data_IF_003548657301
#
_entry.id   IF_003548657301
#
_cell.length_a   1.000
_cell.length_b   1.000
_cell.length_c   1.000
_cell.angle_alpha   90.00
_cell.angle_beta   90.00
_cell.angle_gamma   90.00
#
_symmetry.space_group_name_H-M   'P 1'
#
loop_
_entity.id
_entity.type
_entity.pdbx_description
1 polymer ?
#
# COMPACT_ATOMS: atom_id res chain seq x y z
N UNK A 1 -17.45 20.45 15.26
CA UNK A 1 -17.25 21.23 13.62
C UNK A 1 -16.66 19.61 12.98
N UNK A 2 -17.26 19.20 11.89
CA UNK A 2 -17.28 18.07 11.24
C UNK A 2 -16.12 18.24 10.20
N UNK A 3 -14.96 17.64 10.59
CA UNK A 3 -14.07 17.18 9.64
C UNK A 3 -14.06 16.55 8.22
N UNK A 4 -15.13 15.66 7.60
CA UNK A 4 -15.23 15.17 6.46
C UNK A 4 -16.82 15.02 6.76
N UNK A 5 -17.46 16.27 5.75
CA UNK A 5 -19.35 16.14 5.17
C UNK A 5 -19.35 14.63 4.15
N UNK A 6 -18.71 13.65 3.70
CA UNK A 6 -19.12 12.44 3.09
C UNK A 6 -17.88 11.71 2.89
N UNK A 7 -18.12 10.56 2.79
CA UNK A 7 -17.71 9.37 2.68
C UNK A 7 -17.71 8.44 1.76
N UNK A 8 -17.19 8.55 0.37
CA UNK A 8 -17.76 7.58 -0.55
C UNK A 8 -16.94 5.92 -0.86
N UNK A 9 -17.62 5.28 -1.15
CA UNK A 9 -16.74 4.10 -1.39
C UNK A 9 -16.48 4.06 -2.91
N UNK A 10 -15.62 3.54 -3.64
CA UNK A 10 -14.84 3.05 -5.00
C UNK A 10 -16.33 2.64 -5.52
N UNK A 11 -17.18 1.68 -5.28
CA UNK A 11 -18.33 1.14 -5.91
C UNK A 11 -19.46 2.79 -5.91
N UNK A 12 -19.63 3.70 -4.99
CA UNK A 12 -20.45 4.76 -5.30
C UNK A 12 -19.76 6.24 -5.75
N UNK A 13 -18.75 6.09 -5.91
CA UNK A 13 -17.91 7.08 -6.95
C UNK A 13 -18.03 6.41 -8.16
N UNK A 14 -17.69 5.32 -8.58
CA UNK A 14 -18.11 4.97 -10.29
C UNK A 14 -19.96 4.97 -10.02
N UNK A 15 -20.37 4.95 -9.30
CA UNK A 15 -21.99 5.01 -9.83
C UNK A 15 -22.13 6.45 -10.38
N UNK A 16 -21.38 7.34 -9.30
CA UNK A 16 -22.04 9.10 -9.78
C UNK A 16 -21.49 9.51 -11.04
N UNK A 17 -20.03 8.51 -10.94
CA UNK A 17 -19.61 9.31 -12.30
C UNK A 17 -20.21 8.56 -13.76
N UNK A 18 -20.49 7.20 -13.80
CA UNK A 18 -21.69 6.63 -14.62
C UNK A 18 -23.07 7.78 -14.68
N UNK A 19 -23.78 8.02 -13.48
CA UNK A 19 -25.01 8.77 -13.46
C UNK A 19 -24.71 10.40 -13.85
N UNK A 20 -23.47 10.66 -14.49
CA UNK A 20 -23.35 11.86 -14.74
C UNK A 20 -22.74 11.77 -16.17
N UNK A 21 -22.99 10.62 -16.47
CA UNK A 21 -22.24 10.46 -18.08
C UNK A 21 -21.08 10.56 -18.54
N UNK A 22 -20.01 10.57 -17.84
CA UNK A 22 -18.64 10.74 -17.79
C UNK A 22 -18.19 9.37 -17.95
N UNK A 23 -17.32 9.87 -19.75
CA UNK A 23 -16.30 8.51 -20.30
C UNK A 23 -15.14 8.83 -19.41
N UNK A 24 -14.56 8.21 -18.84
CA UNK A 24 -13.13 8.28 -18.25
C UNK A 24 -12.03 7.88 -19.29
N UNK A 25 -12.32 7.49 -20.46
CA UNK A 25 -11.49 7.63 -21.75
C UNK A 25 -11.06 8.53 -22.59
N UNK A 26 -12.28 9.25 -22.51
CA UNK A 26 -12.31 10.66 -23.32
C UNK A 26 -11.70 12.08 -22.53
N UNK A 27 -11.60 12.06 -21.52
CA UNK A 27 -10.95 12.98 -20.36
C UNK A 27 -9.59 13.13 -20.76
N UNK A 28 -9.08 14.68 -20.86
CA UNK A 28 -7.72 15.06 -20.89
C UNK A 28 -7.19 14.96 -19.33
N UNK A 29 -5.86 14.76 -19.05
CA UNK A 29 -5.29 15.05 -17.89
C UNK A 29 -5.13 15.82 -17.73
N UNK A 30 -5.55 16.51 -16.08
CA UNK A 30 -5.19 17.67 -15.20
C UNK A 30 -4.22 17.27 -14.23
N UNK A 31 -3.55 18.32 -14.35
CA UNK A 31 -2.94 18.53 -12.75
C UNK A 31 -3.59 18.44 -11.37
N UNK A 32 -3.28 17.91 -10.56
CA UNK A 32 -3.94 17.37 -9.20
C UNK A 32 -3.17 19.33 -8.35
N UNK A 33 -4.40 19.38 -7.45
CA UNK A 33 -4.67 21.09 -6.85
C UNK A 33 -3.17 20.99 -6.13
N UNK A 34 -2.44 22.10 -5.43
CA UNK A 34 -1.56 22.04 -4.49
C UNK A 34 -2.12 22.55 -3.95
N UNK A 35 -1.38 22.73 -2.23
CA UNK A 35 -0.25 21.49 -2.13
C UNK A 35 0.05 19.93 -2.03
N UNK A 36 -1.39 19.07 -2.04
CA UNK A 36 -0.98 18.39 -1.62
C UNK A 36 -1.14 17.14 -2.90
N UNK A 37 -1.35 18.13 -4.44
CA UNK A 37 -1.57 17.37 -5.52
C UNK A 37 -0.36 16.38 -5.99
N UNK A 38 0.82 16.44 -5.15
CA UNK A 38 2.25 15.71 -5.69
C UNK A 38 2.15 14.94 -4.75
N UNK A 39 1.90 13.59 -5.39
CA UNK A 39 1.94 12.00 -4.60
C UNK A 39 3.36 11.19 -4.76
N UNK A 40 3.85 9.94 -4.15
CA UNK A 40 4.69 8.95 -4.35
C UNK A 40 4.20 7.99 -5.04
N UNK A 41 4.73 7.19 -5.73
CA UNK A 41 4.61 5.72 -6.10
C UNK A 41 4.80 5.16 -5.07
N UNK A 42 5.60 4.99 -3.97
CA UNK A 42 5.17 4.26 -2.66
C UNK A 42 3.98 4.47 -2.06
N UNK A 43 3.17 5.55 -1.97
CA UNK A 43 1.97 5.70 -1.64
C UNK A 43 0.71 5.13 -2.76
N UNK A 44 1.17 4.88 -3.73
CA UNK A 44 0.33 4.06 -4.89
C UNK A 44 0.31 2.62 -4.92
N UNK A 45 0.86 2.07 -4.38
CA UNK A 45 1.01 0.83 -4.28
C UNK A 45 0.67 0.48 -2.67
N UNK A 46 0.17 0.85 -2.19
CA UNK A 46 -0.42 0.43 -0.96
C UNK A 46 -1.44 -0.23 -0.48
N UNK A 47 -2.28 -0.05 -2.12
CA UNK A 47 -3.36 -0.57 -2.40
C UNK A 47 -3.77 -2.34 -2.70
N UNK A 48 -2.86 -2.83 -2.85
CA UNK A 48 -1.84 -4.07 -3.30
C UNK A 48 -1.09 -4.69 -1.92
N UNK A 49 -1.70 -6.10 -1.45
CA UNK A 49 -0.88 -6.73 -0.86
C UNK A 49 0.39 -6.79 -0.65
N UNK A 50 1.42 -6.43 0.33
CA UNK A 50 2.98 -6.21 -0.08
C UNK A 50 3.49 -5.04 -0.50
N UNK A 51 2.63 -3.84 -0.80
CA UNK A 51 2.96 -2.75 -1.23
C UNK A 51 3.53 -1.83 -0.66
N UNK A 52 2.91 -2.23 1.13
CA UNK A 52 3.50 -1.39 2.31
C UNK A 52 4.54 -1.56 2.42
N UNK A 53 4.93 -2.82 2.16
CA UNK A 53 6.16 -3.67 2.47
C UNK A 53 7.14 -3.19 2.07
N UNK A 54 6.69 -3.34 0.29
CA UNK A 54 7.69 -3.04 -0.75
C UNK A 54 7.97 -1.21 -0.51
N UNK A 55 7.08 -0.64 0.04
CA UNK A 55 7.10 1.10 0.15
C UNK A 55 8.61 1.23 1.74
N UNK A 56 7.88 0.42 2.47
CA UNK A 56 9.15 0.30 3.55
C UNK A 56 10.28 0.03 2.72
N UNK A 57 11.02 -1.02 2.39
CA UNK A 57 11.63 -1.65 2.19
C UNK A 57 12.68 -0.48 0.71
N UNK A 58 11.99 -0.09 -0.08
CA UNK A 58 12.22 1.20 -0.50
C UNK A 58 13.12 2.23 0.69
N UNK A 59 12.48 2.73 1.24
CA UNK A 59 13.11 3.81 1.89
C UNK A 59 14.59 3.18 2.87
N UNK A 60 14.24 1.70 3.21
CA UNK A 60 15.56 1.32 4.26
C UNK A 60 16.80 1.19 3.54
N UNK A 61 16.43 0.77 1.96
CA UNK A 61 17.62 0.52 1.27
C UNK A 61 17.52 1.74 0.51
N UNK A 62 17.05 2.90 -0.14
CA UNK A 62 17.16 4.01 -0.55
C UNK A 62 17.26 3.53 -1.87
N UNK A 63 16.51 2.83 -2.46
CA UNK A 63 16.43 2.18 -3.84
C UNK A 63 14.72 1.46 -3.98
N UNK A 64 14.55 2.10 -5.84
CA UNK A 64 13.27 1.55 -6.25
C UNK A 64 13.43 0.81 -7.18
N UNK A 65 14.75 0.27 -7.38
CA UNK A 65 14.76 -0.43 -8.74
C UNK A 65 14.22 -1.91 -8.63
N UNK A 66 13.41 -2.29 -9.51
CA UNK A 66 13.51 -3.77 -9.51
C UNK A 66 14.58 -4.60 -9.22
N UNK A 67 15.50 -4.69 -9.48
CA UNK A 67 16.85 -5.19 -9.91
C UNK A 67 17.49 -5.29 -8.20
N UNK A 68 17.06 -3.88 -7.52
CA UNK A 68 17.51 -3.96 -5.95
C UNK A 68 16.69 -4.41 -5.01
N UNK A 69 15.74 -4.75 -5.62
CA UNK A 69 14.45 -5.25 -4.64
C UNK A 69 13.68 -6.67 -5.16
N UNK A 70 14.65 -7.09 -6.39
CA UNK A 70 14.27 -8.57 -6.51
C UNK A 70 14.25 -9.52 -5.78
N UNK A 71 15.25 -10.00 -4.65
CA UNK A 71 15.65 -10.34 -3.60
C UNK A 71 14.15 -10.46 -2.42
N UNK A 72 13.28 -9.17 -2.41
CA UNK A 72 12.34 -9.43 -2.28
C UNK A 72 11.55 -10.23 -2.57
N UNK A 73 11.51 -11.22 -3.43
CA UNK A 73 10.65 -11.55 -4.30
C UNK A 73 9.94 -12.84 -2.68
N UNK A 74 8.61 -12.33 -2.61
CA UNK A 74 8.05 -13.54 -1.28
C UNK A 74 8.35 -14.84 -1.79
N UNK A 75 9.03 -15.57 -1.54
CA UNK A 75 9.36 -17.08 -2.07
C UNK A 75 8.83 -17.55 -1.18
N UNK A 76 7.51 -17.97 -1.48
CA UNK A 76 7.11 -19.26 -0.72
C UNK A 76 5.82 -18.84 0.69
N UNK A 77 4.97 -19.78 0.18
CA UNK A 77 3.43 -19.50 1.70
C UNK A 77 3.88 -20.07 2.03
N UNK A 78 4.83 -19.93 3.51
CA UNK A 78 4.95 -20.41 4.61
C UNK A 78 3.92 -20.25 5.65
N UNK A 79 3.10 -21.26 6.56
CA UNK A 79 2.09 -21.04 6.88
C UNK A 79 0.45 -21.29 6.82
N UNK A 80 -0.61 -20.61 7.18
CA UNK A 80 -2.11 -20.78 6.71
C UNK A 80 -2.11 -19.95 5.67
N UNK A 81 -3.08 -20.15 5.04
CA UNK A 81 -3.35 -19.61 3.83
C UNK A 81 -3.52 -17.95 3.81
N UNK A 82 -2.86 -17.27 2.93
CA UNK A 82 -2.58 -15.61 3.22
C UNK A 82 -1.67 -14.66 3.93
N UNK A 83 -0.97 -15.82 4.81
CA UNK A 83 0.16 -15.32 5.57
C UNK A 83 1.61 -15.66 4.53
N UNK A 84 2.45 -14.64 3.93
CA UNK A 84 3.49 -14.57 3.14
C UNK A 84 4.85 -13.88 4.25
N UNK A 85 5.67 -14.98 4.08
CA UNK A 85 7.34 -14.59 4.80
C UNK A 85 8.30 -14.29 4.17
N UNK A 86 9.10 -13.31 4.29
CA UNK A 86 10.47 -12.97 3.66
C UNK A 86 11.26 -12.96 4.62
N UNK A 87 12.47 -13.05 4.15
CA UNK A 87 13.71 -12.31 5.04
C UNK A 87 14.74 -12.15 4.09
N UNK A 88 15.05 -10.69 4.80
CA UNK A 88 15.98 -9.54 3.97
C UNK A 88 16.81 -8.91 4.40
N UNK A 89 18.24 -9.40 3.89
CA UNK A 89 19.27 -8.85 4.16
C UNK A 89 19.57 -7.15 3.64
N UNK A 90 19.30 -6.84 5.15
CA UNK A 90 19.72 -5.00 4.78
C UNK A 90 20.94 -4.55 5.84
N UNK A 91 22.00 -3.50 5.17
CA UNK A 91 23.13 -3.32 6.16
C UNK A 91 23.88 -4.58 6.59
N UNK A 92 23.81 -5.03 6.27
CA UNK A 92 24.29 -6.97 6.77
C UNK A 92 23.17 -7.22 8.05
N UNK A 93 21.97 -7.18 8.13
CA UNK A 93 21.46 -7.52 8.62
C UNK A 93 19.92 -8.07 8.45
N UNK A 94 19.96 -9.39 8.97
CA UNK A 94 18.70 -10.09 8.42
C UNK A 94 17.69 -9.18 8.95
N UNK A 95 16.58 -8.73 8.22
CA UNK A 95 15.30 -8.60 8.75
C UNK A 95 13.79 -9.36 8.26
N UNK A 96 13.15 -10.41 9.15
CA UNK A 96 12.37 -11.12 9.06
C UNK A 96 10.98 -10.22 8.72
N UNK A 97 10.20 -10.26 7.67
CA UNK A 97 8.93 -9.64 7.33
C UNK A 97 7.98 -10.80 6.91
N UNK A 98 6.88 -10.30 7.48
CA UNK A 98 5.17 -11.19 7.41
C UNK A 98 4.40 -10.00 6.72
N UNK A 99 3.66 -10.66 5.30
CA UNK A 99 2.31 -10.05 4.98
C UNK A 99 1.18 -10.93 5.28
N UNK A 100 0.06 -10.03 5.72
CA UNK A 100 -0.83 -10.74 6.76
C UNK A 100 -2.27 -10.47 6.28
N UNK A 101 -3.00 -11.21 5.10
CA UNK A 101 -3.92 -10.98 4.69
C UNK A 101 -5.16 -11.49 5.38
N UNK A 102 -6.28 -10.68 6.36
CA UNK A 102 -7.48 -11.08 6.63
C UNK A 102 -6.84 -11.09 8.24
N UNK A 103 -7.90 -10.87 9.37
CA UNK A 103 -8.22 -10.76 10.66
C UNK A 103 -7.81 -11.74 11.59
N UNK A 104 -8.16 -13.10 11.08
CA UNK A 104 -8.26 -14.67 11.69
C UNK A 104 -6.65 -14.70 11.57
N UNK A 105 -5.98 -14.40 10.37
CA UNK A 105 -4.73 -14.80 10.07
C UNK A 105 -3.71 -13.59 11.32
N UNK A 106 -4.38 -12.69 11.06
CA UNK A 106 -3.60 -11.38 11.92
C UNK A 106 -3.69 -11.93 13.54
N UNK A 107 -4.29 -12.45 13.91
CA UNK A 107 -4.85 -13.32 15.31
C UNK A 107 -3.69 -14.16 15.44
N UNK A 108 -3.78 -15.26 14.56
CA UNK A 108 -2.37 -16.13 14.76
C UNK A 108 -1.29 -15.22 14.79
N UNK A 109 -0.72 -14.80 14.03
CA UNK A 109 0.52 -14.15 14.18
C UNK A 109 0.69 -13.38 15.63
N UNK A 110 -0.37 -12.33 15.85
CA UNK A 110 -0.23 -11.84 16.99
C UNK A 110 0.03 -12.75 18.44
N UNK A 111 -0.37 -14.12 18.17
CA UNK A 111 -0.71 -14.76 19.17
C UNK A 111 0.55 -15.81 19.25
N UNK A 112 1.30 -15.51 18.17
CA UNK A 112 2.77 -16.54 17.76
C UNK A 112 4.06 -15.78 18.24
N UNK A 113 3.58 -14.20 18.01
CA UNK A 113 4.29 -13.50 18.34
C UNK A 113 4.45 -13.15 19.98
N UNK A 114 3.35 -12.95 20.54
CA UNK A 114 2.86 -13.11 22.10
C UNK A 114 3.45 -14.61 22.99
N UNK A 115 3.28 -15.46 22.48
CA UNK A 115 3.77 -16.87 22.30
C UNK A 115 5.05 -17.01 23.01
N UNK A 116 5.97 -15.86 22.19
CA UNK A 116 7.30 -16.18 21.64
C UNK A 116 7.88 -17.10 20.45
N UNK A 117 6.61 -18.20 19.83
CA UNK A 117 7.03 -19.10 18.72
C UNK A 117 7.38 -18.52 17.64
N UNK A 118 6.73 -17.32 17.29
CA UNK A 118 7.26 -16.17 15.95
C UNK A 118 7.80 -15.24 16.19
N UNK A 119 9.15 -14.52 15.40
CA UNK A 119 9.43 -13.33 15.36
C UNK A 119 9.29 -12.79 14.19
N UNK A 120 8.94 -11.47 13.94
CA UNK A 120 9.23 -10.70 12.95
C UNK A 120 9.59 -9.18 13.38
N UNK A 121 10.75 -8.63 12.42
CA UNK A 121 11.00 -7.26 12.74
C UNK A 121 9.90 -6.02 12.09
N UNK A 122 8.97 -6.90 11.00
CA UNK A 122 8.08 -5.64 10.38
C UNK A 122 7.12 -7.43 9.73
N UNK A 123 5.54 -6.89 10.29
CA UNK A 123 4.19 -7.19 9.93
C UNK A 123 3.45 -6.06 9.10
N UNK A 124 3.10 -6.37 7.99
CA UNK A 124 2.23 -5.52 6.84
C UNK A 124 0.58 -6.99 7.16
N UNK A 125 -0.05 -6.15 7.46
CA UNK A 125 -1.60 -6.50 7.82
C UNK A 125 -2.34 -6.18 7.30
N UNK A 126 -3.18 -6.81 6.43
CA UNK A 126 -4.29 -6.46 5.53
C UNK A 126 -5.75 -6.79 5.77
N UNK A 127 -6.50 -6.13 6.40
CA UNK A 127 -7.38 -6.55 6.84
C UNK A 127 -8.67 -7.42 6.15
N UNK A 128 -8.45 -7.17 4.51
CA UNK A 128 -9.64 -7.55 3.65
C UNK A 128 -8.38 -8.17 2.92
N UNK A 129 -9.14 -10.01 3.01
CA UNK A 129 -8.21 -10.78 2.38
C UNK A 129 -8.37 -10.30 0.76
N UNK A 130 -6.72 -10.13 0.59
CA UNK A 130 -5.85 -9.58 -1.06
C UNK A 130 -6.17 -8.38 -1.29
N UNK A 131 -6.05 -7.59 -0.35
CA UNK A 131 -5.60 -5.54 0.18
C UNK A 131 -6.67 -4.92 -0.80
N UNK A 132 -6.72 -3.69 -0.29
CA UNK A 132 -8.17 -3.10 -0.48
C UNK A 132 -8.20 -3.09 -1.85
N UNK A 133 -7.59 -3.59 -3.13
CA UNK A 133 -7.58 -3.85 -4.69
C UNK A 133 -9.25 -4.77 -4.84
N UNK A 134 -9.07 -5.49 -3.88
CA UNK A 134 -10.37 -6.58 -3.97
C UNK A 134 -11.06 -6.54 -2.48
N UNK A 135 -11.09 -5.66 -1.68
CA UNK A 135 -11.52 -5.13 -0.48
C UNK A 135 -13.35 -5.12 -0.66
N UNK A 136 -14.25 -4.26 0.78
CA UNK A 136 -15.42 -4.48 0.80
C UNK A 136 -15.27 -2.81 0.46
N UNK A 137 -16.37 -2.36 -1.03
CA UNK A 137 -16.86 -1.27 -1.40
C UNK A 137 -16.26 -1.05 -2.36
N UNK A 138 -15.49 -1.87 -3.16
CA UNK A 138 -14.88 -2.53 -4.79
C UNK A 138 -15.76 -2.35 -5.59
N UNK A 139 -15.90 -2.60 -6.56
CA UNK A 139 -16.91 -2.44 -7.76
C UNK A 139 -16.93 -4.12 -7.68
N UNK A 140 -18.17 -4.89 -7.55
CA UNK A 140 -17.99 -6.45 -8.41
C UNK A 140 -18.29 -6.61 -9.80
N UNK A 141 -18.35 -7.93 -10.61
CA UNK A 141 -17.52 -9.04 -9.78
C UNK A 141 -15.96 -8.70 -9.53
N UNK A 142 -15.34 -9.57 -8.60
CA UNK A 142 -14.26 -9.20 -8.21
C UNK A 142 -13.39 -10.76 -8.52
N UNK A 143 -12.72 -10.71 -9.66
CA UNK A 143 -12.35 -12.06 -10.19
C UNK A 143 -10.71 -12.03 -10.11
N UNK A 144 -10.12 -13.17 -10.19
CA UNK A 144 -8.46 -13.37 -10.67
C UNK A 144 -8.09 -11.64 -11.61
N UNK A 145 -8.81 -12.26 -12.81
CA UNK A 145 -8.26 -11.17 -13.86
C UNK A 145 -8.70 -9.40 -13.42
N UNK A 146 -9.98 -9.29 -12.63
CA UNK A 146 -10.35 -7.90 -11.79
C UNK A 146 -8.88 -7.64 -11.14
N UNK A 147 -8.43 -8.31 -10.12
CA UNK A 147 -7.38 -8.24 -8.88
C UNK A 147 -6.38 -7.64 -9.83
N UNK A 148 -6.01 -8.65 -11.10
CA UNK A 148 -5.04 -8.51 -11.46
C UNK A 148 -4.38 -6.75 -12.38
N UNK A 149 -5.26 -6.64 -13.46
CA UNK A 149 -5.97 -5.52 -14.10
C UNK A 149 -6.03 -4.47 -13.17
N UNK A 150 -6.47 -4.53 -11.79
CA UNK A 150 -6.83 -3.40 -10.65
C UNK A 150 -4.70 -3.22 -10.22
N UNK A 151 -4.36 -4.69 -9.63
CA UNK A 151 -3.05 -4.42 -9.10
C UNK A 151 -2.08 -3.54 -10.44
N UNK A 152 -2.05 -3.70 -11.05
CA UNK A 152 -1.16 -3.29 -12.68
C UNK A 152 -1.80 -1.80 -12.34
N UNK A 153 -2.72 -1.33 -13.05
CA UNK A 153 -3.47 -0.32 -12.97
C UNK A 153 -2.39 0.77 -11.83
N UNK A 154 -2.58 0.17 -10.33
CA UNK A 154 -1.06 0.81 -9.06
C UNK A 154 0.03 0.65 -9.50
N UNK A 155 0.58 -0.05 -10.11
CA UNK A 155 1.93 -0.13 -10.41
C UNK A 155 2.61 0.50 -11.85
N UNK A 156 1.55 0.80 -12.63
CA UNK A 156 1.65 1.64 -13.46
C UNK A 156 1.80 3.17 -12.91
N UNK A 157 0.69 3.67 -12.13
CA UNK A 157 0.61 4.89 -11.52
C UNK A 157 2.06 5.00 -10.70
N UNK A 158 2.38 3.95 -9.91
CA UNK A 158 4.03 4.08 -9.63
C UNK A 158 4.86 4.33 -10.38
N UNK A 159 5.08 3.72 -11.40
CA UNK A 159 6.24 3.74 -12.40
C UNK A 159 5.71 4.78 -12.72
N UNK A 160 4.76 5.38 -13.20
CA UNK A 160 4.64 7.47 -14.05
C UNK A 160 5.21 8.74 -12.80
N UNK A 161 5.09 8.00 -11.61
CA UNK A 161 5.24 9.07 -10.23
C UNK A 161 7.38 9.38 -10.44
N UNK A 162 7.53 10.52 -10.66
CA UNK A 162 8.81 11.60 -10.08
C UNK A 162 9.32 11.04 -9.10
N UNK A 163 8.70 10.46 -7.95
CA UNK A 163 9.03 10.41 -6.57
C UNK A 163 8.51 8.80 -6.25
N UNK A 164 9.36 8.01 -5.67
CA UNK A 164 9.32 7.02 -5.80
C UNK A 164 9.37 6.34 -4.24
N UNK A 165 9.82 7.22 -3.63
CA UNK A 165 9.97 6.79 -2.14
C UNK A 165 8.95 8.14 -1.48
N UNK A 166 8.31 8.05 -0.38
CA UNK A 166 7.51 8.73 0.55
C UNK A 166 7.95 9.90 0.87
N UNK A 167 9.62 9.70 1.83
CA UNK A 167 10.25 10.55 2.62
C UNK A 167 11.13 11.38 1.71
N UNK A 168 11.04 11.00 0.33
CA UNK A 168 11.74 12.27 -0.84
C UNK A 168 10.58 13.11 -1.29
N UNK A 169 9.52 12.99 -1.11
CA UNK A 169 8.57 14.33 -1.37
C UNK A 169 8.29 15.56 -0.60
N UNK A 170 8.86 16.34 -1.09
CA UNK A 170 8.85 17.69 -0.22
C UNK A 170 7.90 18.15 0.70
N UNK A 171 6.41 18.34 0.09
CA UNK A 171 5.13 18.68 0.93
C UNK A 171 5.39 17.54 2.52
N UNK A 172 5.81 16.45 2.38
CA UNK A 172 6.16 15.73 3.02
C UNK A 172 7.18 15.75 4.11
N UNK A 173 8.02 16.34 3.91
CA UNK A 173 9.15 16.99 4.45
C UNK A 173 8.81 18.25 4.88
N UNK A 174 7.81 18.83 4.53
CA UNK A 174 7.63 20.65 4.66
C UNK A 174 6.69 20.11 6.02
N UNK A 175 5.77 19.23 5.90
CA UNK A 175 4.59 18.94 6.77
C UNK A 175 5.25 18.38 7.73
N UNK A 176 6.10 17.48 8.25
CA UNK A 176 7.09 16.83 9.31
C UNK A 176 8.17 18.27 9.41
N UNK A 177 8.97 18.96 8.99
CA UNK A 177 9.40 19.80 9.71
C UNK A 177 8.77 20.98 10.42
N UNK A 178 7.69 21.19 9.69
CA UNK A 178 6.54 22.65 10.06
C UNK A 178 5.86 22.06 10.81
N UNK A 179 4.38 22.08 10.66
CA UNK A 179 3.24 22.08 11.66
C UNK A 179 3.07 20.33 12.30
N UNK A 180 4.02 19.80 11.97
CA UNK A 180 3.83 18.41 12.81
C UNK A 180 5.24 18.11 13.54
N UNK A 181 6.19 18.92 13.45
CA UNK A 181 7.32 18.88 14.16
C UNK A 181 7.04 18.38 15.39
N UNK A 182 7.37 17.68 16.24
CA UNK A 182 7.22 17.33 17.43
C UNK A 182 6.23 16.63 17.71
N UNK A 183 5.31 16.45 16.99
CA UNK A 183 3.78 15.86 17.51
C UNK A 183 3.66 14.84 16.27
N UNK A 184 4.78 14.00 15.96
CA UNK A 184 4.83 12.92 15.18
C UNK A 184 4.03 11.75 15.79
N UNK A 185 3.92 11.50 16.93
CA UNK A 185 3.78 10.23 18.17
C UNK A 185 2.61 11.19 19.07
N UNK A 186 1.73 11.86 18.75
CA UNK A 186 0.20 12.07 19.59
C UNK A 186 -1.20 12.15 18.67
#
# INVERSE_FOLDING_TARGET
EMDVDYVLTTTEITRMIKEAGIDLSELNAEALDIPFGISSGGGAIFGVTGGVTEAVLRRLVGSYKTEDLEWISFTGIRGPEGIKEAKVEIKGREIKIAVVNGLKNAAYVMDGIKSGELYYDFVEVMACKNGCIAGGGQPVPITADTKKARAKGLYEVDGSKQIKISSDNPFVIDLYEGILKGKEHK
#
